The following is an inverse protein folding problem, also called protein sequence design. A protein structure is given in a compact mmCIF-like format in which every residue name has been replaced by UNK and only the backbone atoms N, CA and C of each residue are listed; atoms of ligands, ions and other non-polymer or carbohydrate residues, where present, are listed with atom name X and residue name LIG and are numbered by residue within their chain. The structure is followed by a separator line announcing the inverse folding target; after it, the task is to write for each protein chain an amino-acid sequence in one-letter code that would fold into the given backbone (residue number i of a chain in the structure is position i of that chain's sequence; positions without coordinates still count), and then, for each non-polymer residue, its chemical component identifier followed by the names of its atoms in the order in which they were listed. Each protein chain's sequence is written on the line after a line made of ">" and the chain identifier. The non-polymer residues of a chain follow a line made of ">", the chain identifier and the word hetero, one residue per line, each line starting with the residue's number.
data_IF_783395210313
#
_entry.id   IF_783395210313
#
_cell.length_a   1.000
_cell.length_b   1.000
_cell.length_c   1.000
_cell.angle_alpha   90.00
_cell.angle_beta   90.00
_cell.angle_gamma   90.00
#
_symmetry.space_group_name_H-M   'P 1'
#
loop_
_entity.id
_entity.type
_entity.pdbx_description
1 polymer ?
#
# COMPACT_ATOMS: atom_id res chain seq x y z
N UNK A 1 -24.67 36.06 -11.21
CA UNK A 1 -23.83 34.83 -12.16
C UNK A 1 -23.87 33.52 -11.38
N UNK A 2 -24.36 32.76 -11.94
CA UNK A 2 -24.01 31.18 -11.12
C UNK A 2 -22.46 30.83 -11.30
N UNK A 3 -21.85 30.09 -10.84
CA UNK A 3 -20.23 29.91 -10.32
C UNK A 3 -20.55 28.33 -11.19
N UNK A 4 -19.84 28.71 -13.19
CA UNK A 4 -19.64 27.19 -13.91
C UNK A 4 -18.60 26.65 -13.20
N UNK A 5 -18.89 25.01 -12.75
CA UNK A 5 -18.26 24.41 -12.37
C UNK A 5 -17.57 23.37 -13.77
N UNK A 6 -16.03 23.60 -13.58
CA UNK A 6 -15.98 22.28 -14.61
C UNK A 6 -16.53 21.00 -15.38
N UNK A 7 -16.79 20.83 -16.23
CA UNK A 7 -17.56 19.21 -16.12
C UNK A 7 -16.42 18.72 -15.89
N UNK A 8 -16.80 17.83 -15.05
CA UNK A 8 -15.74 16.25 -14.87
C UNK A 8 -16.10 15.41 -16.07
N UNK A 9 -15.57 15.86 -17.51
CA UNK A 9 -14.96 15.11 -18.37
C UNK A 9 -14.23 13.78 -17.66
N UNK A 10 -15.34 12.27 -17.95
CA UNK A 10 -14.38 11.31 -17.76
C UNK A 10 -13.76 11.09 -16.88
N UNK A 11 -14.24 10.70 -15.63
CA UNK A 11 -13.30 9.51 -14.91
C UNK A 11 -13.87 8.53 -15.95
N UNK A 12 -13.28 7.75 -17.09
CA UNK A 12 -13.33 6.41 -17.59
C UNK A 12 -13.73 5.69 -15.86
N UNK A 13 -14.63 5.46 -15.82
CA UNK A 13 -14.98 4.26 -14.88
C UNK A 13 -14.21 3.42 -14.88
N UNK A 14 -12.90 3.01 -14.93
CA UNK A 14 -12.15 1.74 -14.87
C UNK A 14 -12.54 1.09 -13.30
N UNK A 15 -13.85 0.39 -13.40
CA UNK A 15 -14.76 -0.17 -11.69
C UNK A 15 -13.36 -1.32 -12.05
N UNK A 16 -12.19 -1.28 -11.94
CA UNK A 16 -11.23 -2.53 -11.28
C UNK A 16 -11.29 -2.69 -9.53
N UNK A 17 -12.11 -3.35 -9.16
CA UNK A 17 -11.73 -4.19 -7.78
C UNK A 17 -10.40 -4.26 -7.44
N UNK A 18 -9.67 -3.33 -7.09
CA UNK A 18 -8.25 -3.13 -6.79
C UNK A 18 -8.35 -4.07 -5.37
N UNK A 19 -7.91 -5.17 -5.32
CA UNK A 19 -7.60 -6.05 -3.84
C UNK A 19 -6.22 -5.20 -3.49
N UNK A 20 -6.70 -4.28 -2.22
CA UNK A 20 -5.40 -4.25 -1.59
C UNK A 20 -4.93 -5.31 -0.23
N UNK A 21 -3.74 -5.88 -0.39
CA UNK A 21 -3.47 -6.41 0.72
C UNK A 21 -3.77 -5.60 2.28
N UNK A 22 -4.54 -6.30 3.03
CA UNK A 22 -5.07 -6.01 4.17
C UNK A 22 -3.67 -6.38 5.14
N UNK A 23 -3.86 -5.84 6.74
CA UNK A 23 -2.32 -6.50 8.04
C UNK A 23 -2.28 -7.75 7.81
N UNK A 24 -3.70 -8.52 7.63
CA UNK A 24 -4.05 -9.91 7.30
C UNK A 24 -3.32 -10.77 6.20
N UNK A 25 -2.61 -10.13 5.45
CA UNK A 25 -2.15 -10.31 4.41
C UNK A 25 -0.27 -10.63 4.48
N UNK A 26 0.13 -9.88 5.47
CA UNK A 26 1.09 -10.18 5.91
C UNK A 26 1.45 -10.86 7.39
N UNK A 27 3.23 -11.54 7.47
CA UNK A 27 3.04 -11.71 8.55
C UNK A 27 3.23 -11.46 10.07
N UNK A 28 2.58 -12.10 10.73
CA UNK A 28 2.28 -11.25 12.48
C UNK A 28 3.82 -11.02 12.50
N UNK A 29 3.52 -9.72 13.04
CA UNK A 29 4.89 -9.33 13.97
C UNK A 29 5.21 -9.40 15.64
N UNK A 30 6.04 -10.23 16.36
CA UNK A 30 6.03 -9.89 17.35
C UNK A 30 6.92 -9.34 17.69
N UNK A 31 6.89 -8.17 18.55
CA UNK A 31 8.04 -7.12 18.90
C UNK A 31 8.55 -7.65 20.29
N UNK A 32 9.86 -7.66 20.23
CA UNK A 32 10.68 -7.80 21.77
C UNK A 32 10.12 -7.35 22.92
N UNK A 33 10.24 -8.45 23.99
CA UNK A 33 9.31 -8.38 25.22
C UNK A 33 10.04 -7.31 26.10
N UNK A 34 11.56 -6.40 25.53
CA UNK A 34 11.97 -5.20 26.13
C UNK A 34 11.45 -3.89 26.00
N UNK A 35 10.70 -3.82 24.48
CA UNK A 35 9.79 -2.81 23.77
C UNK A 35 8.68 -3.10 24.27
N UNK A 36 7.67 -4.29 24.62
CA UNK A 36 6.21 -4.09 24.96
C UNK A 36 6.19 -5.37 25.33
N UNK A 37 6.23 -5.02 26.78
CA UNK A 37 5.83 -5.93 27.89
C UNK A 37 4.67 -6.70 27.90
N UNK A 38 3.18 -6.41 27.18
CA UNK A 38 2.32 -7.03 27.26
C UNK A 38 2.22 -8.05 25.88
N UNK A 39 1.61 -9.39 25.98
CA UNK A 39 1.20 -9.97 25.17
C UNK A 39 0.34 -9.16 23.95
N UNK A 40 0.99 -9.16 22.45
CA UNK A 40 -0.10 -8.87 21.48
C UNK A 40 -1.22 -9.78 21.60
N UNK A 41 -2.53 -9.55 21.05
CA UNK A 41 -3.48 -10.31 20.18
C UNK A 41 -3.06 -10.28 18.97
N UNK A 42 -3.27 -11.55 18.18
CA UNK A 42 -2.92 -11.74 17.15
C UNK A 42 -3.84 -10.78 15.76
N UNK A 43 -4.17 -10.28 16.46
CA UNK A 43 -5.04 -8.63 15.37
C UNK A 43 -4.09 -8.05 15.45
N UNK A 44 -3.41 -7.66 16.17
CA UNK A 44 -2.37 -6.34 16.84
C UNK A 44 -1.25 -6.95 16.13
N UNK A 45 -0.91 -8.05 16.09
CA UNK A 45 0.23 -8.60 15.47
C UNK A 45 0.56 -8.69 14.13
N UNK A 46 -1.25 -8.80 13.47
CA UNK A 46 -0.80 -8.40 11.95
C UNK A 46 -1.38 -6.90 11.62
N UNK A 47 -1.63 -6.02 12.72
CA UNK A 47 -1.65 -4.80 12.33
C UNK A 47 0.08 -4.15 12.31
N UNK A 48 0.73 -4.32 13.56
CA UNK A 48 2.17 -4.01 13.62
C UNK A 48 2.87 -4.47 12.48
N UNK A 49 2.52 -5.96 12.27
CA UNK A 49 3.12 -5.98 10.93
C UNK A 49 2.81 -5.52 10.08
N UNK A 50 1.62 -4.99 9.41
CA UNK A 50 1.05 -4.40 8.72
C UNK A 50 1.97 -2.37 8.27
N UNK A 51 1.79 -2.02 9.70
CA UNK A 51 2.55 -0.50 9.94
C UNK A 51 3.86 -0.95 9.57
N UNK A 52 4.80 -1.78 10.34
CA UNK A 52 6.39 -2.04 9.76
C UNK A 52 6.31 -2.03 8.94
N UNK A 53 5.33 -2.91 7.42
CA UNK A 53 5.89 -3.12 6.41
C UNK A 53 5.48 -1.90 5.57
N UNK A 54 4.53 -1.20 5.90
CA UNK A 54 4.33 0.34 5.14
C UNK A 54 5.64 1.35 5.23
N UNK A 55 6.32 1.00 6.63
CA UNK A 55 7.09 1.95 6.67
C UNK A 55 8.60 1.59 5.95
N UNK A 56 8.48 0.47 5.70
CA UNK A 56 9.80 0.02 4.62
C UNK A 56 9.03 0.35 3.66
N UNK A 57 10.39 1.16 2.88
CA UNK A 57 10.19 1.53 1.51
C UNK A 57 10.07 0.13 0.89
N UNK A 58 10.99 -1.19 0.59
CA UNK A 58 10.54 -2.23 -0.08
C UNK A 58 9.59 -2.71 0.11
N UNK A 59 8.74 -2.53 1.41
CA UNK A 59 7.11 -3.37 1.99
C UNK A 59 6.16 -3.67 0.60
N UNK A 60 5.90 -4.98 1.03
CA UNK A 60 4.50 -5.47 0.22
C UNK A 60 3.62 -4.52 0.15
N UNK A 61 2.93 -3.96 1.28
CA UNK A 61 1.91 -3.07 1.58
C UNK A 61 2.36 -1.93 1.37
N UNK A 62 3.23 -1.03 0.95
CA UNK A 62 3.93 0.14 0.36
C UNK A 62 3.74 -0.04 -0.79
N UNK A 63 4.03 -0.92 -1.59
CA UNK A 63 3.82 -0.70 -3.42
C UNK A 63 2.50 -1.54 -3.88
N UNK A 64 1.24 -1.89 -2.76
CA UNK A 64 0.24 -2.44 -3.25
C UNK A 64 -0.60 -1.98 -4.78
N UNK A 65 -0.47 -0.75 -4.28
CA UNK A 65 -0.96 0.01 -5.70
C UNK A 65 0.05 -0.19 -7.85
N UNK A 66 0.96 -0.82 -7.19
CA UNK A 66 1.84 -1.00 -8.37
C UNK A 66 2.10 -2.74 -8.88
N UNK A 67 1.56 -2.81 -10.51
CA UNK A 67 2.22 -4.45 -10.34
C UNK A 67 2.99 -4.53 -11.41
N UNK A 68 4.10 -5.36 -10.65
CA UNK A 68 4.96 -5.68 -11.50
C UNK A 68 5.01 -6.78 -12.51
N UNK A 69 5.77 -6.48 -13.97
CA UNK A 69 5.74 -7.68 -15.03
C UNK A 69 7.60 -7.54 -15.24
N UNK A 70 7.95 -8.45 -15.10
CA UNK A 70 9.48 -9.37 -15.70
C UNK A 70 9.44 -8.84 -16.85
N UNK A 71 10.39 -8.23 -17.29
CA UNK A 71 10.74 -7.74 -18.78
C UNK A 71 12.30 -8.45 -18.66
N UNK A 72 12.39 -9.76 -19.37
CA UNK A 72 13.91 -10.24 -19.39
C UNK A 72 14.74 -9.51 -18.17
N UNK A 73 16.04 -8.87 -18.53
CA UNK A 73 16.61 -8.13 -17.45
C UNK A 73 16.29 -6.96 -16.54
N UNK A 74 15.17 -6.62 -16.72
CA UNK A 74 14.55 -5.59 -16.62
C UNK A 74 13.49 -5.48 -15.92
N UNK A 75 13.39 -4.71 -14.71
CA UNK A 75 12.03 -4.94 -13.97
C UNK A 75 11.00 -3.40 -14.20
N UNK A 76 9.81 -3.91 -14.46
CA UNK A 76 9.09 -2.90 -15.04
C UNK A 76 7.79 -2.57 -14.14
N UNK A 77 7.53 -1.83 -13.43
CA UNK A 77 6.02 -1.71 -12.58
C UNK A 77 5.44 -0.51 -12.89
N UNK A 78 3.84 -1.18 -12.83
CA UNK A 78 2.73 -0.20 -13.34
C UNK A 78 1.82 0.41 -12.26
N UNK A 79 1.49 1.82 -12.09
CA UNK A 79 0.30 1.94 -11.39
C UNK A 79 -0.57 1.52 -11.34
N UNK A 80 -1.86 0.77 -11.20
CA UNK A 80 -2.73 0.20 -11.23
C UNK A 80 -4.03 1.24 -11.16
N UNK A 81 -3.41 2.47 -10.98
CA UNK A 81 -5.01 3.16 -10.80
C UNK A 81 -4.22 4.62 -11.94
N UNK A 82 -3.16 4.98 -12.33
CA UNK A 82 -2.90 6.07 -13.15
C UNK A 82 -2.07 5.02 -14.39
N UNK A 83 -1.60 4.05 -14.69
CA UNK A 83 -1.01 3.96 -15.44
C UNK A 83 0.15 3.97 -15.73
N UNK A 84 0.62 5.04 -14.47
CA UNK A 84 1.83 5.48 -14.83
C UNK A 84 2.95 3.91 -14.83
N UNK A 85 4.24 4.40 -15.69
CA UNK A 85 4.97 2.63 -16.03
C UNK A 85 6.29 3.64 -15.05
N UNK A 86 7.08 2.79 -14.45
CA UNK A 86 8.45 3.05 -13.65
C UNK A 86 9.18 1.78 -14.01
N UNK A 87 10.76 1.96 -15.18
CA UNK A 87 11.05 0.81 -15.51
C UNK A 87 12.61 0.58 -14.45
N UNK A 88 12.86 1.23 -12.83
CA UNK A 88 13.44 0.96 -12.05
C UNK A 88 13.05 0.64 -10.76
N UNK A 89 13.24 -0.38 -9.68
CA UNK A 89 12.88 -0.43 -8.32
C UNK A 89 12.95 1.03 -7.41
N UNK A 90 14.26 1.96 -7.46
CA UNK A 90 14.21 3.04 -6.91
C UNK A 90 13.29 3.89 -7.34
N UNK A 91 12.53 4.51 -8.54
CA UNK A 91 11.85 4.96 -8.68
C UNK A 91 10.55 4.85 -8.40
N UNK A 92 10.26 3.36 -7.98
CA UNK A 92 9.15 2.91 -7.21
C UNK A 92 8.73 3.59 -5.28
N UNK A 93 10.13 3.25 -5.15
CA UNK A 93 10.34 3.88 -3.35
C UNK A 93 10.48 5.36 -3.25
N UNK A 94 10.59 6.09 -4.60
CA UNK A 94 10.28 7.37 -4.03
C UNK A 94 8.84 8.18 -4.12
N UNK A 95 8.24 7.03 -5.05
CA UNK A 95 7.01 7.74 -5.34
C UNK A 95 5.92 6.84 -4.52
N UNK A 96 5.91 6.42 -3.20
CA UNK A 96 5.10 5.30 -2.63
C UNK A 96 4.74 6.10 -0.76
N UNK A 97 4.05 6.64 -0.71
CA UNK A 97 3.48 7.48 0.37
C UNK A 97 4.04 6.07 1.74
N UNK A 98 4.97 6.66 2.25
CA UNK A 98 5.26 5.77 3.51
C UNK A 98 4.17 6.16 4.77
N UNK A 99 3.84 5.39 5.75
CA UNK A 99 2.51 5.61 6.41
C UNK A 99 1.19 4.67 5.74
N UNK A 100 0.36 4.10 6.77
CA UNK A 100 -1.22 3.96 6.17
C UNK A 100 -2.33 4.15 7.73
N UNK A 101 -3.41 3.86 7.10
CA UNK A 101 -4.63 4.05 8.21
C UNK A 101 -4.48 2.64 8.49
N UNK A 102 -4.64 2.79 9.97
CA UNK A 102 -5.06 1.82 10.69
C UNK A 102 -6.62 2.01 11.14
N UNK A 103 -8.10 1.17 10.41
CA UNK A 103 -9.33 1.39 11.03
C UNK A 103 -9.45 0.15 11.23
N UNK A 104 -9.61 0.00 12.32
CA UNK A 104 -10.36 -1.37 12.98
C UNK A 104 -11.64 -1.04 14.06
N UNK A 105 -12.66 -1.73 14.13
CA UNK A 105 -13.74 -1.65 14.85
C UNK A 105 -13.12 -1.42 16.58
N UNK A 106 -13.73 -0.65 17.20
CA UNK A 106 -13.72 -0.44 18.68
C UNK A 106 -13.99 -1.41 19.27
N UNK A 107 -12.65 -2.56 19.60
CA UNK A 107 -12.82 -3.57 20.70
C UNK A 107 -11.70 -3.97 21.15
#
# INVERSE_FOLDING_TARGET
>A
MPASYPAVSSLTSNKKLIKLPSGSNLPMMSPPHSIIQTPLLPHQKSGLGFLWDKEIPNGQSAHNLWATSPTGSTFNASHIITNKVVSTFESLLTNTPLAGLLADDVG
#
